data_IF_502344949130
#
_entry.id   IF_502344949130
#
_cell.length_a   1.000
_cell.length_b   1.000
_cell.length_c   1.000
_cell.angle_alpha   90.00
_cell.angle_beta   90.00
_cell.angle_gamma   90.00
#
_symmetry.space_group_name_H-M   'P 1'
#
loop_
_entity.id
_entity.type
_entity.pdbx_description
1 polymer ?
#
# COMPACT_ATOMS: atom_id res chain seq x y z
N UNK A 1 -31.75 35.86 14.94
CA UNK A 1 -30.77 34.54 15.27
C UNK A 1 -31.02 33.19 14.36
N UNK A 2 -31.50 33.46 13.27
CA UNK A 2 -31.70 31.87 12.54
C UNK A 2 -30.75 31.81 11.35
N UNK A 3 -29.64 32.45 10.66
CA UNK A 3 -28.86 32.13 9.29
C UNK A 3 -27.48 31.58 10.42
N UNK A 4 -27.19 31.32 11.40
CA UNK A 4 -25.64 30.94 11.99
C UNK A 4 -25.84 29.01 11.77
N UNK A 5 -26.96 28.86 12.13
CA UNK A 5 -27.50 27.33 12.30
C UNK A 5 -27.18 26.32 11.13
N UNK A 6 -27.68 27.05 10.04
CA UNK A 6 -27.18 26.48 8.09
C UNK A 6 -25.93 26.68 8.07
N UNK A 7 -25.38 27.14 8.44
CA UNK A 7 -23.57 27.63 8.26
C UNK A 7 -22.92 26.58 8.91
N UNK A 8 -23.68 25.98 10.04
CA UNK A 8 -22.79 24.42 11.08
C UNK A 8 -23.13 23.36 9.70
N UNK A 9 -24.11 23.12 9.69
CA UNK A 9 -24.44 21.81 9.07
C UNK A 9 -24.14 21.90 7.91
N UNK A 10 -23.57 22.97 7.08
CA UNK A 10 -22.75 22.98 5.53
C UNK A 10 -21.67 22.40 5.90
N UNK A 11 -20.69 22.42 6.96
CA UNK A 11 -19.40 21.94 7.07
C UNK A 11 -19.78 20.58 7.52
N UNK A 12 -20.47 19.81 7.85
CA UNK A 12 -20.47 18.61 8.00
C UNK A 12 -20.85 17.74 7.17
N UNK A 13 -21.27 18.19 5.54
CA UNK A 13 -21.24 17.35 4.78
C UNK A 13 -20.44 17.12 3.94
N UNK A 14 -19.14 17.90 4.02
CA UNK A 14 -18.12 17.86 3.30
C UNK A 14 -17.00 16.50 3.36
N UNK A 15 -17.41 15.74 4.58
CA UNK A 15 -16.20 14.85 5.37
C UNK A 15 -17.15 13.15 4.72
N UNK A 16 -17.91 13.60 4.05
CA UNK A 16 -19.35 12.20 3.58
C UNK A 16 -19.01 11.93 1.95
N UNK A 17 -17.77 13.22 1.29
CA UNK A 17 -17.87 12.54 -0.26
C UNK A 17 -17.04 11.07 0.00
N UNK A 18 -17.56 10.12 -0.26
CA UNK A 18 -16.81 9.13 -0.16
C UNK A 18 -16.45 8.98 -1.47
N UNK A 19 -15.41 9.47 -2.13
CA UNK A 19 -14.67 9.15 -3.53
C UNK A 19 -14.92 7.81 -3.65
N UNK A 20 -15.37 7.37 -5.35
CA UNK A 20 -15.15 5.71 -5.38
C UNK A 20 -13.82 5.40 -5.09
N UNK A 21 -14.65 4.97 -4.07
CA UNK A 21 -13.76 3.40 -2.83
C UNK A 21 -12.68 3.27 -3.73
N UNK A 22 -11.28 3.14 -3.95
CA UNK A 22 -10.56 2.48 -4.85
C UNK A 22 -10.25 0.89 -4.72
N UNK A 23 -10.71 0.19 -5.80
CA UNK A 23 -10.75 -0.96 -5.78
C UNK A 23 -9.59 -1.59 -4.54
N UNK A 24 -8.43 -1.22 -4.53
CA UNK A 24 -7.27 -1.22 -3.13
C UNK A 24 -7.81 -0.50 -1.98
N UNK A 25 -8.63 -0.50 -1.77
CA UNK A 25 -9.02 1.04 -0.86
C UNK A 25 -8.95 -0.50 0.40
N UNK A 26 -8.95 0.40 1.62
CA UNK A 26 -8.50 -0.61 3.33
C UNK A 26 -10.34 -0.77 3.29
N UNK A 27 -10.60 -1.77 3.84
CA UNK A 27 -12.12 -2.27 4.61
C UNK A 27 -12.26 -1.65 5.83
N UNK A 28 -13.18 -1.76 6.41
CA UNK A 28 -13.82 -0.84 7.15
C UNK A 28 -13.77 -1.11 8.82
N UNK A 29 -13.56 -3.08 8.39
CA UNK A 29 -13.53 -3.49 9.71
C UNK A 29 -11.95 -3.28 10.25
N UNK A 30 -11.40 -3.27 11.75
CA UNK A 30 -10.47 -3.45 12.08
C UNK A 30 -9.20 -4.43 11.94
N UNK A 31 -10.00 -5.90 11.63
CA UNK A 31 -8.76 -6.86 11.54
C UNK A 31 -8.45 -6.95 10.19
N UNK A 32 -9.55 -6.96 9.11
CA UNK A 32 -9.57 -6.82 7.70
C UNK A 32 -8.21 -5.35 6.81
N UNK A 33 -8.94 -3.64 7.96
CA UNK A 33 -7.72 -2.59 7.67
C UNK A 33 -6.30 -3.29 8.32
N UNK A 34 -6.41 -3.57 9.17
CA UNK A 34 -4.81 -4.10 9.78
C UNK A 34 -4.05 -4.92 8.40
N UNK A 35 -4.89 -6.40 8.55
CA UNK A 35 -4.62 -6.90 6.93
C UNK A 35 -3.96 -6.45 6.02
N UNK A 36 -4.55 -5.53 5.52
CA UNK A 36 -4.57 -4.49 4.37
C UNK A 36 -3.19 -3.48 4.35
N UNK A 37 -3.15 -2.93 5.70
CA UNK A 37 -2.26 -2.65 6.32
C UNK A 37 -0.50 -2.96 6.27
N UNK A 38 -1.08 -4.37 6.32
CA UNK A 38 0.29 -5.44 6.43
C UNK A 38 0.55 -5.44 4.83
N UNK A 39 -0.15 -5.77 3.89
CA UNK A 39 0.08 -5.93 2.51
C UNK A 39 0.45 -4.57 2.12
N UNK A 40 -0.12 -3.57 2.25
CA UNK A 40 0.16 -2.06 1.42
C UNK A 40 1.86 -1.66 2.16
N UNK A 41 2.05 -1.74 3.47
CA UNK A 41 3.16 -1.80 3.53
C UNK A 41 4.09 -2.88 3.45
N UNK A 42 3.96 -3.79 3.32
CA UNK A 42 4.92 -5.20 2.72
C UNK A 42 5.68 -4.74 1.36
N UNK A 43 4.42 -4.28 0.96
CA UNK A 43 4.85 -3.78 -0.94
C UNK A 43 5.55 -2.86 -1.31
N UNK A 44 5.47 -1.99 0.07
CA UNK A 44 6.36 -0.19 -0.35
C UNK A 44 7.27 -0.85 0.87
N UNK A 45 7.76 -1.47 1.00
CA UNK A 45 9.12 -1.80 1.70
C UNK A 45 9.99 -2.93 1.29
N UNK A 46 9.35 -3.71 0.21
CA UNK A 46 10.06 -4.75 -0.56
C UNK A 46 10.16 -4.06 -1.94
N UNK A 47 10.14 -2.83 -2.29
CA UNK A 47 9.83 -1.41 -3.59
C UNK A 47 11.88 -0.82 -2.98
N UNK A 48 11.68 -1.12 -1.83
CA UNK A 48 12.81 0.03 -1.37
C UNK A 48 14.22 0.00 -2.43
N UNK A 49 14.96 -1.26 -2.49
CA UNK A 49 15.97 -1.68 -3.30
C UNK A 49 15.38 -1.07 -4.66
N UNK A 50 14.77 -1.48 -4.92
CA UNK A 50 14.12 -0.98 -6.66
C UNK A 50 14.61 0.54 -6.64
N UNK A 51 13.54 1.18 -6.14
CA UNK A 51 13.29 2.72 -6.14
C UNK A 51 14.71 3.42 -5.73
N UNK A 52 15.55 3.31 -4.72
CA UNK A 52 16.73 4.24 -3.95
C UNK A 52 17.20 5.09 -5.19
N UNK A 53 17.77 4.08 -6.30
CA UNK A 53 18.56 4.87 -7.74
C UNK A 53 17.90 6.03 -7.72
N UNK A 54 16.62 5.99 -8.46
CA UNK A 54 16.06 7.51 -8.77
C UNK A 54 15.50 8.26 -7.68
N UNK A 55 15.07 7.51 -6.66
CA UNK A 55 14.88 8.48 -5.49
C UNK A 55 16.20 9.29 -5.66
N UNK A 56 17.15 8.98 -5.31
CA UNK A 56 18.30 9.50 -4.84
C UNK A 56 18.52 10.15 -6.48
N UNK A 57 18.70 10.24 -7.68
CA UNK A 57 18.67 10.92 -8.59
C UNK A 57 17.95 12.44 -8.66
N UNK A 58 16.70 12.01 -8.23
CA UNK A 58 15.73 13.13 -7.98
C UNK A 58 15.95 13.65 -7.07
N UNK A 59 16.14 13.66 -5.77
CA UNK A 59 16.49 14.53 -4.57
C UNK A 59 17.83 14.84 -4.88
N UNK A 60 18.64 14.38 -5.68
CA UNK A 60 19.54 15.49 -6.08
C UNK A 60 19.45 16.29 -6.90
N UNK A 61 18.59 16.48 -8.00
CA UNK A 61 18.09 17.08 -9.13
C UNK A 61 16.95 18.48 -8.76
N UNK A 62 16.53 18.03 -7.18
CA UNK A 62 15.60 18.58 -6.69
C UNK A 62 15.75 18.66 -5.13
N UNK A 63 16.51 19.26 -4.52
CA UNK A 63 17.02 19.19 -3.13
C UNK A 63 15.50 19.57 -2.47
N UNK A 64 15.33 18.83 -1.38
CA UNK A 64 14.36 19.67 0.16
C UNK A 64 15.45 20.57 0.42
N UNK A 65 14.46 21.18 1.42
CA UNK A 65 15.16 22.43 2.12
C UNK A 65 16.24 22.71 3.02
N UNK A 66 16.04 21.19 3.43
CA UNK A 66 17.03 20.51 4.15
C UNK A 66 18.44 19.98 3.98
N UNK A 67 18.58 19.80 2.39
CA UNK A 67 19.63 19.67 1.54
C UNK A 67 19.46 18.08 0.94
N UNK A 68 20.19 17.47 0.41
CA UNK A 68 20.52 16.29 -0.56
C UNK A 68 20.60 15.26 0.68
N UNK A 69 21.67 15.05 1.44
CA UNK A 69 22.09 14.41 2.47
C UNK A 69 20.92 14.01 3.55
N UNK A 70 20.60 15.07 4.28
CA UNK A 70 19.47 15.04 5.14
C UNK A 70 18.46 14.27 4.65
N UNK A 71 17.44 14.61 3.39
CA UNK A 71 15.95 13.58 2.47
C UNK A 71 16.89 12.16 2.26
N UNK A 72 18.29 12.28 1.78
CA UNK A 72 18.89 10.39 1.85
C UNK A 72 19.37 9.54 2.96
N UNK A 73 19.23 10.06 4.38
CA UNK A 73 19.40 9.99 5.56
C UNK A 73 17.20 9.19 5.62
N UNK A 74 17.01 9.96 5.96
CA UNK A 74 15.73 9.50 5.95
C UNK A 74 15.01 8.10 5.53
N UNK A 75 15.50 8.16 3.94
CA UNK A 75 14.94 6.66 3.33
C UNK A 75 15.29 5.45 4.57
N UNK A 76 16.35 5.33 4.61
CA UNK A 76 16.87 4.15 5.34
C UNK A 76 15.61 4.04 6.76
N UNK A 77 15.55 4.87 7.19
CA UNK A 77 14.95 4.85 8.70
C UNK A 77 13.32 4.40 8.07
N UNK A 78 12.95 5.24 7.25
CA UNK A 78 11.46 4.85 6.85
C UNK A 78 11.28 3.41 6.38
N UNK A 79 12.40 3.15 6.08
CA UNK A 79 12.36 1.48 5.94
C UNK A 79 12.35 0.61 6.81
N UNK A 80 13.31 0.98 8.43
CA UNK A 80 13.68 0.22 9.14
C UNK A 80 11.96 0.18 10.24
N UNK A 81 11.77 1.51 9.98
CA UNK A 81 10.40 1.48 10.92
C UNK A 81 9.26 0.61 10.34
N UNK A 82 9.13 0.74 8.88
CA UNK A 82 8.02 -0.22 8.18
C UNK A 82 8.30 -1.44 8.42
N UNK A 83 9.71 -2.07 8.45
CA UNK A 83 9.83 -3.30 9.04
C UNK A 83 9.78 -3.83 10.90
N UNK A 84 9.40 -2.90 11.61
CA UNK A 84 9.24 -2.73 13.04
C UNK A 84 7.66 -2.56 13.11
N UNK A 85 7.15 -1.91 12.23
CA UNK A 85 5.24 -1.67 12.16
C UNK A 85 4.79 -3.12 11.53
N UNK A 86 5.04 -3.75 10.32
CA UNK A 86 4.98 -4.87 9.90
C UNK A 86 5.04 -6.26 10.75
N UNK A 87 6.15 -5.81 12.11
CA UNK A 87 5.86 -6.57 13.19
C UNK A 87 4.49 -6.37 14.00
N UNK A 88 4.43 -5.52 14.43
CA UNK A 88 3.69 -5.12 14.79
C UNK A 88 1.94 -5.58 14.13
N UNK A 89 1.70 -5.30 13.03
CA UNK A 89 0.74 -5.98 12.31
C UNK A 89 0.73 -7.52 12.22
N UNK A 90 1.17 -7.85 12.01
CA UNK A 90 1.83 -9.23 12.06
C UNK A 90 1.54 -9.89 13.74
N UNK A 91 1.46 -9.81 14.76
CA UNK A 91 1.56 -9.95 16.20
C UNK A 91 -0.41 -9.58 16.12
N UNK A 92 -0.36 -8.26 15.96
CA UNK A 92 -2.38 -7.96 15.88
C UNK A 92 -3.16 -9.13 15.12
N UNK A 93 -2.37 -9.26 14.05
CA UNK A 93 -3.58 -10.21 12.66
C UNK A 93 -3.19 -11.61 13.78
N UNK A 94 -2.17 -12.21 14.27
CA UNK A 94 -1.87 -13.43 15.05
C UNK A 94 -3.05 -13.28 15.89
N UNK A 95 -3.09 -12.59 16.59
CA UNK A 95 -3.68 -12.40 18.19
C UNK A 95 -5.10 -12.14 18.08
N UNK A 96 -5.62 -11.80 16.85
CA UNK A 96 -6.93 -11.69 16.16
C UNK A 96 -7.47 -13.54 15.63
N UNK A 97 -6.60 -14.01 14.99
CA UNK A 97 -7.10 -15.22 14.76
C UNK A 97 -6.90 -16.07 15.83
N UNK A 98 -6.28 -15.84 16.91
CA UNK A 98 -6.16 -16.94 18.02
C UNK A 98 -7.50 -16.51 19.02
N UNK A 99 -7.75 -15.28 18.89
CA UNK A 99 -8.92 -14.94 19.62
C UNK A 99 -9.89 -15.10 19.10
N UNK A 100 -10.09 -15.65 17.70
CA UNK A 100 -11.13 -15.90 16.89
C UNK A 100 -12.04 -17.18 17.58
N UNK A 101 -13.21 -17.32 17.49
CA UNK A 101 -14.14 -18.50 17.76
C UNK A 101 -14.29 -19.52 16.08
N UNK A 102 -13.95 -18.76 14.98
CA UNK A 102 -13.82 -19.22 13.64
C UNK A 102 -12.78 -19.11 13.15
N UNK A 103 -12.25 -19.55 12.33
CA UNK A 103 -11.03 -19.50 11.70
C UNK A 103 -11.30 -17.81 10.38
N UNK A 104 -10.54 -16.77 10.51
CA UNK A 104 -10.45 -15.72 9.62
C UNK A 104 -9.09 -15.34 8.86
N UNK A 105 -8.47 -16.39 8.89
CA UNK A 105 -7.16 -16.24 9.08
C UNK A 105 -7.43 -16.18 7.02
N UNK A 106 -8.24 -16.50 6.33
CA UNK A 106 -8.20 -16.74 4.69
C UNK A 106 -8.72 -15.23 4.56
N UNK A 107 -9.63 -14.90 5.14
CA UNK A 107 -10.21 -13.31 4.96
C UNK A 107 -8.92 -12.17 4.98
N UNK A 108 -8.16 -12.62 6.36
CA UNK A 108 -6.91 -11.66 6.67
C UNK A 108 -5.65 -12.30 5.17
N UNK A 109 -5.76 -12.91 5.07
CA UNK A 109 -5.05 -13.27 3.08
C UNK A 109 -5.30 -12.40 2.18
N UNK A 110 -6.47 -12.47 2.21
CA UNK A 110 -6.86 -11.61 0.71
C UNK A 110 -7.22 -10.24 1.48
N UNK A 111 -7.27 -9.78 2.40
CA UNK A 111 -6.55 -8.27 2.80
C UNK A 111 -5.55 -8.27 2.84
N UNK A 112 -4.51 -8.98 3.27
CA UNK A 112 -3.21 -8.93 2.70
C UNK A 112 -2.80 -8.41 1.15
N UNK A 113 -3.26 -9.47 0.22
CA UNK A 113 -3.44 -9.48 -0.78
C UNK A 113 -3.71 -8.06 -1.45
N UNK A 114 -4.93 -7.54 -1.08
CA UNK A 114 -5.43 -6.17 -1.45
C UNK A 114 -4.60 -4.88 -1.25
N UNK A 115 -4.22 -4.86 0.27
CA UNK A 115 -3.49 -4.18 0.58
C UNK A 115 -1.60 -4.04 -0.48
N UNK A 116 -1.29 -5.59 -0.63
CA UNK A 116 -0.38 -5.41 -1.95
C UNK A 116 -0.31 -5.06 -2.93
N UNK A 117 -1.76 -5.27 -2.90
CA UNK A 117 -2.32 -4.83 -4.48
C UNK A 117 -2.41 -3.21 -4.96
N UNK A 118 -1.95 -2.60 -3.98
CA UNK A 118 -1.95 -0.92 -4.44
C UNK A 118 -0.24 -0.73 -5.22
N UNK A 119 0.55 -2.09 -5.07
CA UNK A 119 2.04 -2.01 -5.93
C UNK A 119 1.84 -2.40 -6.68
N UNK A 120 0.61 -3.36 -7.26
CA UNK A 120 0.76 -4.09 -8.24
C UNK A 120 1.05 -3.49 -9.35
N UNK A 121 2.11 -3.68 -10.59
CA UNK A 121 2.27 -3.13 -11.80
C UNK A 121 3.90 -2.08 -11.86
N UNK A 122 4.11 -2.17 -10.25
CA UNK A 122 5.33 -1.48 -9.88
C UNK A 122 6.63 -1.87 -11.08
N UNK A 123 6.71 -3.40 -11.53
CA UNK A 123 7.56 -3.66 -12.44
C UNK A 123 7.02 -3.17 -13.80
N UNK A 124 5.49 -2.92 -14.30
CA UNK A 124 5.37 -2.55 -15.61
C UNK A 124 5.94 -1.00 -16.19
N UNK A 125 5.56 -0.13 -14.69
CA UNK A 125 5.65 1.07 -15.25
C UNK A 125 7.26 1.69 -14.92
N UNK A 126 7.52 2.89 -15.60
CA UNK A 126 8.70 3.68 -15.40
C UNK A 126 9.03 3.71 -14.30
N UNK A 127 10.59 3.83 -13.86
CA UNK A 127 11.16 3.55 -12.82
C UNK A 127 11.24 4.89 -11.82
N UNK A 128 10.93 6.16 -12.89
CA UNK A 128 11.09 8.40 -12.30
C UNK A 128 9.65 7.34 -12.05
N UNK A 129 8.52 7.30 -12.47
CA UNK A 129 7.38 7.47 -12.20
C UNK A 129 7.09 6.48 -11.00
N UNK A 130 7.75 5.41 -10.89
CA UNK A 130 7.53 4.12 -9.59
C UNK A 130 8.47 4.75 -8.37
N UNK A 131 9.27 5.91 -8.56
CA UNK A 131 10.26 6.59 -7.31
C UNK A 131 8.96 7.21 -6.93
N UNK A 132 8.47 8.90 -7.86
CA UNK A 132 7.70 9.33 -7.37
C UNK A 132 6.66 9.03 -6.20
N UNK A 133 5.92 7.97 -6.83
CA UNK A 133 4.74 7.55 -6.60
C UNK A 133 5.08 6.62 -5.20
N UNK A 134 6.36 6.54 -5.28
CA UNK A 134 6.77 5.93 -3.49
C UNK A 134 6.98 6.76 -2.53
N UNK A 135 7.76 7.75 -3.39
CA UNK A 135 8.25 8.70 -2.50
C UNK A 135 6.84 9.52 -1.44
N UNK A 136 5.63 9.68 -2.69
CA UNK A 136 4.40 10.78 -2.46
C UNK A 136 3.59 9.88 -1.62
N UNK A 137 3.94 8.08 -1.47
CA UNK A 137 3.27 7.47 -0.56
C UNK A 137 3.33 7.83 1.26
N UNK A 138 2.02 7.44 1.81
CA UNK A 138 2.29 6.86 3.30
C UNK A 138 1.48 5.79 3.17
N UNK A 139 1.78 5.48 4.51
CA UNK A 139 0.49 4.32 4.71
C UNK A 139 -0.48 5.12 5.71
N UNK A 140 -1.82 4.84 5.40
CA UNK A 140 -2.65 5.72 6.83
C UNK A 140 -2.37 5.54 7.98
N UNK A 141 -2.52 7.04 8.40
CA UNK A 141 -2.05 7.22 9.79
C UNK A 141 -2.57 6.52 11.11
N UNK A 142 -3.78 6.03 10.51
CA UNK A 142 -4.36 4.76 11.54
C UNK A 142 -3.91 3.28 11.64
N UNK A 143 -3.34 3.23 10.71
CA UNK A 143 -2.98 1.73 10.31
C UNK A 143 -2.14 1.31 11.67
N UNK A 144 -1.22 2.01 12.52
CA UNK A 144 -0.85 1.56 13.85
C UNK A 144 -1.31 1.89 15.07
N UNK A 145 -2.42 2.35 15.10
CA UNK A 145 -3.03 2.91 16.41
C UNK A 145 -4.47 1.88 15.99
N UNK A 146 -4.66 1.51 15.13
CA UNK A 146 -5.71 0.24 15.00
C UNK A 146 -5.43 -0.85 15.10
N UNK A 147 -3.95 -1.11 15.05
CA UNK A 147 -3.03 -2.78 15.10
C UNK A 147 -2.95 -2.72 16.70
N UNK A 148 -2.52 -1.43 17.65
CA UNK A 148 -2.56 -2.07 18.76
C UNK A 148 -3.89 -1.84 19.76
N UNK A 149 -5.06 -1.58 19.12
CA UNK A 149 -5.76 -1.85 19.29
C UNK A 149 -6.97 -3.12 19.32
N UNK A 150 -6.22 -3.53 18.04
CA UNK A 150 -6.67 -5.15 17.87
C UNK A 150 -6.07 -5.96 18.46
N UNK A 151 -4.61 -5.30 18.51
CA UNK A 151 -3.75 -6.57 19.24
C UNK A 151 -4.03 -6.58 21.00
N UNK A 152 -4.76 -5.59 21.89
CA UNK A 152 -5.43 -5.50 22.94
C UNK A 152 -6.77 -5.65 22.75
N UNK A 153 -7.49 -5.90 22.21
CA UNK A 153 -8.89 -6.49 22.30
C UNK A 153 -8.72 -7.63 21.61
N UNK A 154 -7.98 -8.51 20.88
CA UNK A 154 -7.44 -9.63 20.70
C UNK A 154 -7.06 -10.94 21.77
N UNK A 155 -5.91 -10.30 22.50
CA UNK A 155 -5.15 -11.11 23.48
C UNK A 155 -6.22 -10.75 24.64
N UNK A 156 -6.87 -9.81 25.30
CA UNK A 156 -8.39 -9.90 26.37
C UNK A 156 -9.03 -11.05 25.95
N UNK A 157 -10.20 -11.34 24.32
CA UNK A 157 -10.55 -12.52 24.17
C UNK A 157 -9.98 -13.24 23.86
N UNK A 158 -8.68 -13.58 23.65
CA UNK A 158 -8.12 -15.12 23.43
C UNK A 158 -7.61 -15.37 24.73
N UNK A 159 -7.26 -15.03 26.02
CA UNK A 159 -7.65 -15.01 27.35
C UNK A 159 -8.52 -15.13 28.06
N UNK A 160 -10.06 -14.85 27.42
CA UNK A 160 -10.94 -15.14 28.60
C UNK A 160 -11.43 -16.59 27.79
N UNK A 161 -11.24 -17.08 26.12
CA UNK A 161 -11.77 -17.88 25.62
C UNK A 161 -11.02 -19.39 25.79
N UNK A 162 -9.48 -18.88 26.39
CA UNK A 162 -8.98 -20.11 26.92
C UNK A 162 -9.14 -20.48 28.22
N UNK A 163 -9.34 -19.11 29.25
CA UNK A 163 -9.90 -19.59 30.10
C UNK A 163 -11.11 -20.69 30.55
N UNK A 164 -12.09 -20.37 29.72
CA UNK A 164 -13.37 -20.73 29.52
C UNK A 164 -13.05 -22.55 28.77
N UNK A 165 -12.06 -22.78 28.04
CA UNK A 165 -12.12 -23.64 27.53
C UNK A 165 -11.01 -24.74 28.68
N UNK A 166 -9.88 -24.00 29.35
CA UNK A 166 -9.39 -24.57 30.43
C UNK A 166 -10.35 -25.44 31.75
N UNK A 167 -11.08 -24.49 31.97
CA UNK A 167 -12.14 -24.62 33.09
C UNK A 167 -13.19 -25.47 32.71
N UNK A 168 -13.97 -25.96 31.38
CA UNK A 168 -14.45 -26.67 30.56
C UNK A 168 -13.73 -27.87 30.85
N UNK A 169 -12.21 -28.16 30.46
CA UNK A 169 -11.87 -29.30 30.54
C UNK A 169 -11.41 -29.80 31.93
N UNK A 170 -11.35 -28.89 33.05
CA UNK A 170 -11.13 -29.36 33.99
C UNK A 170 -12.49 -29.72 35.15
N UNK A 171 -13.68 -29.41 34.65
CA UNK A 171 -14.91 -29.72 34.96
C UNK A 171 -15.28 -31.46 34.16
N UNK A 172 -15.05 -31.75 33.22
CA UNK A 172 -15.09 -33.12 33.11
C UNK A 172 -15.50 -33.69 34.05
N UNK A 173 -16.34 -34.54 35.13
CA UNK A 173 -17.41 -35.78 35.70
C UNK A 173 -15.81 -37.01 35.32
N UNK A 174 -15.47 -37.44 36.37
CA UNK A 174 -14.97 -38.34 35.99
C UNK A 174 -16.00 -39.63 35.66
N UNK A 175 -15.80 -40.13 34.50
CA UNK A 175 -16.76 -40.98 33.65
C UNK A 175 -15.12 -42.21 33.51
N UNK A 176 -15.62 -43.50 34.14
CA UNK A 176 -15.13 -44.52 35.08
C UNK A 176 -14.04 -45.44 34.05
N UNK A 177 -12.64 -45.68 34.39
CA UNK A 177 -11.97 -46.04 33.65
C UNK A 177 -12.68 -47.95 33.07
N UNK A 178 -13.11 -47.80 32.04
CA UNK A 178 -12.90 -49.24 31.74
C UNK A 178 -11.88 -48.86 30.32
N UNK A 179 -10.55 -49.96 30.94
CA UNK A 179 -9.95 -50.92 30.71
C UNK A 179 -10.76 -51.95 29.43
N UNK A 180 -10.34 -52.44 28.26
CA UNK A 180 -9.36 -53.82 28.42
C UNK A 180 -7.94 -53.16 27.79
N UNK A 181 -7.14 -54.24 27.66
CA UNK A 181 -5.71 -54.57 27.14
C UNK A 181 -6.16 -55.33 25.97
N UNK A 182 -5.13 -54.51 24.97
CA UNK A 182 -4.46 -55.13 23.94
C UNK A 182 -3.02 -54.72 23.39
N UNK A 183 -1.76 -55.36 23.79
CA UNK A 183 -1.23 -54.69 22.60
C UNK A 183 -0.02 -56.31 22.31
N UNK A 184 0.55 -56.14 21.71
CA UNK A 184 0.63 -55.56 20.14
C UNK A 184 1.15 -56.53 18.99
N UNK A 185 -0.31 -55.89 17.74
CA UNK A 185 0.44 -56.71 16.40
C UNK A 185 1.57 -56.01 15.68
N UNK A 186 2.45 -56.89 15.69
CA UNK A 186 3.57 -55.99 14.53
C UNK A 186 3.24 -56.56 13.34
N UNK A 187 3.51 -55.32 12.18
CA UNK A 187 3.05 -55.27 10.41
C UNK A 187 4.21 -54.39 10.81
N UNK A 188 5.71 -54.59 10.56
CA UNK A 188 6.43 -53.94 9.53
C UNK A 188 5.96 -53.95 7.75
N UNK A 189 6.30 -51.97 8.11
CA UNK A 189 6.35 -51.79 6.45
C UNK A 189 6.72 -50.65 6.33
N UNK A 190 8.06 -51.31 6.05
CA UNK A 190 9.34 -50.40 5.53
C UNK A 190 9.24 -49.27 4.61
N UNK A 191 10.00 -48.19 4.72
CA UNK A 191 9.85 -46.82 3.50
C UNK A 191 10.13 -46.95 2.22
N UNK A 192 9.70 -47.00 1.28
CA UNK A 192 10.45 -46.86 -0.39
C UNK A 192 11.32 -45.37 -0.03
N UNK A 193 12.24 -45.53 -0.32
CA UNK A 193 13.93 -44.67 -0.73
C UNK A 193 13.17 -43.57 -1.33
N UNK A 194 13.93 -42.30 -0.76
CA UNK A 194 14.24 -41.19 -1.55
C UNK A 194 15.37 -41.58 -3.05
N UNK A 195 15.01 -40.99 -4.14
CA UNK A 195 15.93 -40.37 -4.88
C UNK A 195 15.85 -39.25 -5.37
N UNK A 196 17.10 -38.36 -5.03
CA UNK A 196 17.16 -37.72 -5.63
C UNK A 196 18.86 -37.25 -5.23
N UNK A 197 19.97 -37.17 -5.91
CA UNK A 197 20.27 -36.14 -6.60
C UNK A 197 20.89 -36.42 -8.18
N UNK A 198 20.85 -35.25 -9.00
CA UNK A 198 22.08 -35.11 -9.50
C UNK A 198 21.30 -33.79 -10.72
N UNK A 199 22.39 -32.90 -10.79
CA UNK A 199 22.41 -31.47 -11.51
C UNK A 199 22.95 -31.21 -12.70
N UNK A 200 23.20 -30.04 -13.06
CA UNK A 200 22.71 -29.89 -14.51
C UNK A 200 24.28 -29.47 -15.36
N UNK A 201 23.61 -29.86 -16.77
CA UNK A 201 24.62 -29.25 -17.79
C UNK A 201 24.57 -27.68 -18.37
N UNK A 202 25.70 -27.17 -18.42
CA UNK A 202 25.66 -25.60 -18.39
C UNK A 202 24.95 -25.02 -19.21
N UNK A 203 24.87 -23.79 -19.30
CA UNK A 203 24.89 -22.31 -20.34
C UNK A 203 26.41 -22.52 -20.97
N UNK A 204 27.15 -21.60 -21.61
CA UNK A 204 26.31 -20.31 -22.53
C UNK A 204 26.42 -20.22 -24.32
N UNK A 205 25.64 -19.72 -24.75
CA UNK A 205 25.81 -19.19 -25.87
C UNK A 205 25.52 -17.64 -26.10
N UNK A 206 25.92 -16.59 -26.15
CA UNK A 206 25.71 -15.46 -26.88
C UNK A 206 27.46 -15.75 -28.09
N UNK A 207 26.88 -14.96 -29.03
CA UNK A 207 27.15 -13.53 -29.47
C UNK A 207 26.12 -13.21 -31.06
N UNK A 208 26.42 -12.16 -30.98
CA UNK A 208 26.77 -10.94 -31.31
C UNK A 208 25.72 -9.58 -31.04
N UNK A 209 25.74 -8.16 -30.24
CA UNK A 209 26.59 -6.76 -31.48
C UNK A 209 25.35 -6.41 -33.01
N UNK A 210 25.14 -5.73 -33.12
CA UNK A 210 25.27 -4.75 -34.20
C UNK A 210 24.21 -3.50 -33.45
N UNK A 211 25.16 -2.49 -33.08
CA UNK A 211 25.34 -1.18 -33.69
C UNK A 211 23.92 -0.65 -34.43
N UNK A 212 23.62 0.53 -33.77
CA UNK A 212 23.55 2.07 -34.37
C UNK A 212 23.48 2.25 -35.98
N UNK A 213 22.48 3.46 -35.85
CA UNK A 213 22.20 5.21 -35.92
C UNK A 213 20.97 5.50 -35.83
N UNK A 214 21.29 6.44 -35.18
CA UNK A 214 20.24 7.83 -34.86
C UNK A 214 19.91 8.12 -35.82
N UNK A 215 18.82 9.31 -36.42
CA UNK A 215 18.64 10.39 -37.02
C UNK A 215 17.91 11.06 -35.61
N UNK A 216 18.85 12.68 -35.83
CA UNK A 216 18.14 14.47 -36.38
C UNK A 216 16.64 14.71 -35.41
N UNK A 217 17.67 15.49 -34.83
CA UNK A 217 16.75 16.75 -34.02
C UNK A 217 16.73 17.67 -35.55
N UNK A 218 15.15 18.02 -35.32
CA UNK A 218 15.17 19.82 -36.09
C UNK A 218 14.80 20.64 -34.74
N UNK A 219 15.75 21.96 -34.91
CA UNK A 219 15.02 23.15 -34.16
C UNK A 219 14.39 23.66 -35.34
N UNK A 220 13.24 24.71 -34.63
CA UNK A 220 12.67 25.86 -34.80
C UNK A 220 12.51 27.07 -34.14
N UNK A 221 12.70 28.03 -33.66
CA UNK A 221 12.26 29.06 -33.37
C UNK A 221 10.83 29.25 -32.70
N UNK A 222 10.62 30.04 -31.62
CA UNK A 222 9.86 31.33 -30.96
C UNK A 222 9.88 32.41 -32.57
N UNK A 223 8.63 32.60 -32.26
CA UNK A 223 8.73 34.31 -31.91
C UNK A 223 7.45 34.78 -31.05
N UNK A 224 8.14 35.95 -30.44
CA UNK A 224 7.14 36.54 -29.20
C UNK A 224 6.04 37.39 -29.64
N UNK A 225 4.67 37.12 -29.25
CA UNK A 225 3.91 38.31 -29.90
C UNK A 225 3.30 39.33 -28.29
N UNK A 226 3.36 40.54 -28.36
CA UNK A 226 3.14 41.33 -26.67
C UNK A 226 2.23 41.21 -26.41
N UNK A 227 1.54 41.81 -24.89
CA UNK A 227 0.01 41.39 -24.75
C UNK A 227 -1.03 42.93 -25.43
N UNK A 228 -2.40 42.54 -25.33
CA UNK A 228 -3.26 43.13 -25.19
C UNK A 228 -4.28 42.79 -24.13
N UNK A 229 -4.07 43.99 -23.14
CA UNK A 229 -5.45 43.60 -22.03
C UNK A 229 -6.53 43.63 -22.95
N UNK A 230 -7.09 42.55 -21.45
CA UNK A 230 -8.81 42.28 -21.93
C UNK A 230 -9.16 41.12 -20.28
N UNK A 231 -9.68 41.24 -19.62
CA UNK A 231 -10.39 40.48 -18.04
C UNK A 231 -10.28 39.07 -18.55
N UNK A 232 -9.24 38.10 -19.46
CA UNK A 232 -9.69 37.03 -19.18
C UNK A 232 -8.76 35.97 -19.39
N UNK A 233 -7.95 35.05 -18.12
CA UNK A 233 -6.99 34.49 -18.58
C UNK A 233 -7.17 33.20 -19.32
N UNK A 234 -6.68 32.78 -20.31
CA UNK A 234 -7.75 31.38 -20.87
C UNK A 234 -5.64 30.60 -20.46
N UNK A 235 -6.31 29.22 -19.95
CA UNK A 235 -5.40 28.28 -18.79
C UNK A 235 -5.43 27.01 -20.10
N UNK A 236 -3.88 27.09 -20.12
CA UNK A 236 -3.94 25.75 -21.21
C UNK A 236 -3.52 24.67 -20.50
N UNK A 237 -4.91 23.40 -20.81
CA UNK A 237 -4.28 22.07 -19.88
C UNK A 237 -2.97 21.68 -20.03
N UNK A 238 -1.63 22.18 -20.83
CA UNK A 238 -0.63 21.46 -20.66
C UNK A 238 0.44 22.42 -20.18
N UNK A 239 -0.60 23.76 -19.35
CA UNK A 239 0.70 24.36 -18.78
C UNK A 239 -0.67 25.15 -17.59
N UNK A 240 -0.69 24.86 -16.43
CA UNK A 240 -1.85 25.35 -15.90
C UNK A 240 -1.81 26.61 -15.07
N UNK A 241 -1.76 27.67 -15.38
CA UNK A 241 -1.37 29.23 -14.39
C UNK A 241 -2.90 29.07 -13.30
N UNK A 242 -2.43 29.04 -12.12
CA UNK A 242 -3.15 29.27 -11.00
C UNK A 242 -4.42 30.93 -11.24
N UNK A 243 -5.22 30.36 -11.67
CA UNK A 243 -6.66 31.09 -11.33
C UNK A 243 -7.31 31.19 -10.00
N UNK A 244 -7.74 32.59 -9.42
CA UNK A 244 -8.30 32.73 -9.06
C UNK A 244 -9.83 33.45 -8.05
N UNK A 245 -10.71 32.31 -9.48
CA UNK A 245 -11.72 32.52 -9.98
C UNK A 245 -12.23 30.84 -10.68
N UNK A 246 -13.83 30.96 -11.18
CA UNK A 246 -14.56 30.10 -11.43
C UNK A 246 -13.72 29.62 -13.15
N UNK A 247 -13.31 28.08 -13.53
CA UNK A 247 -13.13 27.83 -14.75
C UNK A 247 -14.16 27.73 -15.50
N UNK A 248 -14.30 28.00 -16.57
CA UNK A 248 -15.07 27.42 -17.38
C UNK A 248 -14.77 26.86 -18.70
N UNK A 249 -15.39 25.42 -19.65
CA UNK A 249 -14.63 24.74 -20.02
C UNK A 249 -15.56 26.04 -21.66
N UNK A 250 -14.64 26.37 -23.04
CA UNK A 250 -14.42 27.14 -23.75
C UNK A 250 -14.08 26.26 -24.88
N UNK A 251 -14.19 26.23 -26.03
CA UNK A 251 -13.50 26.22 -27.68
C UNK A 251 -12.62 27.63 -28.35
N UNK A 252 -11.88 27.73 -28.60
CA UNK A 252 -11.18 28.85 -28.99
C UNK A 252 -9.98 27.85 -30.23
N UNK A 253 -10.13 28.04 -31.45
CA UNK A 253 -9.75 27.63 -32.92
C UNK A 253 -9.29 26.00 -32.59
N UNK A 254 -10.61 25.46 -32.41
CA UNK A 254 -11.14 24.19 -32.42
C UNK A 254 -10.30 22.85 -30.95
N UNK A 255 -9.54 24.06 -30.37
CA UNK A 255 -9.51 23.49 -29.36
C UNK A 255 -9.92 23.56 -27.91
N UNK A 256 -10.16 22.68 -27.05
CA UNK A 256 -10.41 22.87 -25.91
C UNK A 256 -10.01 23.64 -25.09
N UNK A 257 -10.25 24.46 -24.28
CA UNK A 257 -9.65 25.44 -23.37
C UNK A 257 -10.29 26.14 -21.72
N UNK A 258 -9.54 26.32 -21.03
CA UNK A 258 -10.42 26.78 -19.55
C UNK A 258 -10.58 28.25 -19.89
N UNK A 259 -11.30 29.13 -19.55
CA UNK A 259 -11.35 30.41 -18.79
C UNK A 259 -11.60 30.66 -17.74
N UNK A 260 -10.82 31.20 -17.17
CA UNK A 260 -10.55 32.02 -15.65
C UNK A 260 -11.61 33.25 -15.98
N UNK A 261 -12.49 33.11 -14.96
CA UNK A 261 -13.52 34.62 -14.91
C UNK A 261 -13.35 35.09 -13.46
N UNK A 262 -12.80 36.34 -12.95
CA UNK A 262 -13.20 36.32 -11.72
C UNK A 262 -14.46 36.45 -11.82
N UNK A 263 -15.04 36.04 -10.24
CA UNK A 263 -16.06 36.25 -9.30
C UNK A 263 -16.10 37.48 -8.83
#
# INVERSE_FOLDING_TARGET
MANALFLALALLAQDGQASPQSPNAPPSDEYGYVAWCYGALGGYASLYDQVMPEVTRIEKAFPGPDGVEASLKTYPELRAQARKDLKTFASAITAAEKASPRPISEYGGSQVKRGAAIWQGAGSIDKARLAQMWMSWSPPGDCEKRAKALEIKSSILGKALNYNAVSATTQAPATEAQAPANAPSAAEAAPPAETAPEPPPASPVKPAVKSVPAPAKPTVKAPAAKPTASTEVIVDPANPVPCAGSLVPAKRGGKDVLICKAD
#
